data_IF_763620596295
#
_entry.id   IF_763620596295
#
_cell.length_a   1.000
_cell.length_b   1.000
_cell.length_c   1.000
_cell.angle_alpha   90.00
_cell.angle_beta   90.00
_cell.angle_gamma   90.00
#
_symmetry.space_group_name_H-M   'P 1'
#
loop_
_entity.id
_entity.type
_entity.pdbx_description
1 polymer ?
#
# COMPACT_ATOMS: atom_id res chain seq x y z
N UNK A 1 -28.46 20.00 -4.89
CA UNK A 1 -28.14 19.27 -5.70
C UNK A 1 -26.57 18.68 -5.40
N UNK A 2 -25.83 19.49 -5.51
CA UNK A 2 -24.56 19.51 -5.19
C UNK A 2 -23.64 18.42 -4.15
N UNK A 3 -24.27 18.55 -2.73
CA UNK A 3 -24.17 17.87 -1.70
C UNK A 3 -23.99 15.98 -2.11
N UNK A 4 -24.89 16.19 -2.79
CA UNK A 4 -25.76 14.61 -2.61
C UNK A 4 -25.03 13.41 -4.23
N UNK A 5 -23.98 14.40 -4.86
CA UNK A 5 -23.31 14.20 -5.89
C UNK A 5 -21.91 13.80 -5.45
N UNK A 6 -21.78 14.50 -4.24
CA UNK A 6 -20.56 14.45 -3.76
C UNK A 6 -20.35 13.35 -2.77
N UNK A 7 -21.52 12.95 -2.43
CA UNK A 7 -21.86 11.87 -1.11
C UNK A 7 -21.34 10.46 -2.19
N UNK A 8 -22.08 10.58 -3.30
CA UNK A 8 -22.06 9.35 -4.31
C UNK A 8 -20.82 8.86 -4.67
N UNK A 9 -20.16 9.95 -5.19
CA UNK A 9 -18.76 10.10 -5.95
C UNK A 9 -17.38 9.96 -4.71
N UNK A 10 -18.01 10.21 -3.68
CA UNK A 10 -16.82 9.36 -2.54
C UNK A 10 -17.09 8.02 -2.58
N UNK A 11 -18.41 7.45 -2.30
CA UNK A 11 -18.27 5.81 -1.75
C UNK A 11 -17.88 5.08 -3.44
N UNK A 12 -17.89 5.38 -4.32
CA UNK A 12 -17.62 5.07 -6.05
C UNK A 12 -16.24 4.70 -5.53
N UNK A 13 -15.48 6.06 -5.57
CA UNK A 13 -14.33 6.24 -5.08
C UNK A 13 -13.21 5.46 -4.02
N UNK A 14 -14.26 5.54 -2.81
CA UNK A 14 -13.72 4.79 -1.93
C UNK A 14 -14.10 3.25 -2.50
N UNK A 15 -14.98 2.73 -3.08
CA UNK A 15 -15.56 0.92 -3.44
C UNK A 15 -14.11 1.04 -4.06
N UNK A 16 -14.32 1.51 -5.25
CA UNK A 16 -12.61 1.37 -6.19
C UNK A 16 -11.85 0.75 -5.05
N UNK A 17 -10.96 1.86 -4.27
CA UNK A 17 -9.80 1.36 -3.77
C UNK A 17 -10.11 0.20 -2.69
N UNK A 18 -11.00 -0.07 -2.04
CA UNK A 18 -11.67 -1.34 -1.28
C UNK A 18 -11.50 -2.52 -2.13
N UNK A 19 -11.77 -2.46 -3.35
CA UNK A 19 -11.97 -3.80 -3.97
C UNK A 19 -10.08 -3.82 -4.58
N UNK A 20 -9.97 -3.16 -4.85
CA UNK A 20 -8.39 -3.41 -5.23
C UNK A 20 -7.80 -3.60 -3.83
N UNK A 21 -7.88 -3.40 -2.60
CA UNK A 21 -7.21 -4.18 -1.46
C UNK A 21 -7.32 -5.12 -0.84
N UNK A 22 -8.83 -5.58 -1.39
CA UNK A 22 -9.29 -6.40 -0.58
C UNK A 22 -9.01 -7.89 -1.65
N UNK A 23 -9.09 -7.87 -3.19
CA UNK A 23 -8.68 -8.59 -4.14
C UNK A 23 -7.25 -9.38 -3.69
N UNK A 24 -6.05 -7.77 -3.19
CA UNK A 24 -4.83 -8.84 -2.45
C UNK A 24 -5.81 -9.58 -1.21
N UNK A 25 -5.99 -9.27 -0.88
CA UNK A 25 -6.05 -10.10 0.56
C UNK A 25 -6.92 -11.36 0.13
N UNK A 26 -8.21 -11.40 -0.48
CA UNK A 26 -8.68 -12.49 -0.90
C UNK A 26 -7.80 -13.65 -1.83
N UNK A 27 -6.81 -12.98 -2.35
CA UNK A 27 -6.37 -14.03 -3.03
C UNK A 27 -5.34 -14.79 -2.23
N UNK A 28 -4.52 -13.57 -1.32
CA UNK A 28 -3.52 -14.76 -0.05
C UNK A 28 -4.20 -15.76 0.07
N UNK A 29 -5.74 -15.47 0.59
CA UNK A 29 -5.82 -16.69 1.52
C UNK A 29 -6.61 -17.76 0.69
N UNK A 30 -6.71 -17.94 -0.69
CA UNK A 30 -7.19 -18.93 -1.74
C UNK A 30 -5.63 -19.61 -2.10
N UNK A 31 -4.33 -19.03 -1.92
CA UNK A 31 -3.09 -19.81 -2.17
C UNK A 31 -2.96 -21.06 -1.65
N UNK A 32 -3.18 -21.80 -0.83
CA UNK A 32 -3.48 -23.04 -0.64
C UNK A 32 -4.56 -23.59 -1.66
N UNK A 33 -5.59 -23.37 -1.91
CA UNK A 33 -6.35 -23.84 -2.87
C UNK A 33 -5.78 -23.75 -4.00
N UNK A 34 -5.45 -22.45 -4.33
CA UNK A 34 -4.81 -22.35 -5.25
C UNK A 34 -3.58 -23.42 -6.01
N UNK A 35 -2.81 -23.77 -4.73
CA UNK A 35 -1.69 -25.05 -5.01
C UNK A 35 -2.39 -25.97 -5.55
N UNK A 36 -3.19 -26.73 -4.68
CA UNK A 36 -3.69 -28.07 -5.09
C UNK A 36 -5.03 -27.81 -6.32
N UNK A 37 -5.35 -27.24 -6.62
CA UNK A 37 -6.11 -27.02 -7.62
C UNK A 37 -5.84 -26.80 -9.50
N UNK A 38 -4.38 -26.26 -9.19
CA UNK A 38 -3.42 -26.39 -10.14
C UNK A 38 -2.50 -26.95 -10.07
N UNK A 39 -1.97 -27.44 -9.24
CA UNK A 39 -0.94 -28.12 -9.16
C UNK A 39 0.49 -27.55 -9.29
N UNK A 40 0.42 -26.35 -8.67
CA UNK A 40 1.52 -25.15 -8.77
C UNK A 40 2.57 -25.49 -7.71
N UNK A 41 3.57 -25.48 -7.61
CA UNK A 41 4.83 -25.47 -6.92
C UNK A 41 4.93 -24.48 -6.03
N UNK A 42 5.39 -24.24 -4.41
CA UNK A 42 5.42 -23.00 -3.83
C UNK A 42 5.84 -22.04 -4.24
N UNK A 43 7.03 -21.89 -5.23
CA UNK A 43 7.70 -20.75 -6.04
C UNK A 43 6.36 -20.48 -6.97
N UNK A 44 5.54 -21.03 -7.91
CA UNK A 44 4.70 -20.53 -8.73
C UNK A 44 3.38 -19.59 -7.92
N UNK A 45 3.36 -20.41 -6.45
CA UNK A 45 2.37 -19.61 -5.97
C UNK A 45 2.65 -18.19 -5.54
N UNK A 46 3.70 -18.18 -4.89
CA UNK A 46 4.71 -16.80 -4.76
C UNK A 46 4.29 -16.00 -5.87
N UNK A 47 4.84 -16.09 -7.27
CA UNK A 47 4.63 -15.70 -8.50
C UNK A 47 3.00 -15.32 -9.20
N UNK A 48 2.62 -16.03 -8.33
CA UNK A 48 0.48 -15.38 -8.77
C UNK A 48 0.74 -14.15 -7.92
N UNK A 49 1.23 -13.99 -6.58
CA UNK A 49 0.80 -13.07 -5.62
C UNK A 49 2.02 -11.38 -6.23
N UNK A 50 3.23 -12.00 -6.85
CA UNK A 50 4.06 -10.75 -6.55
C UNK A 50 4.09 -10.34 -8.06
N UNK A 51 3.62 -11.45 -9.23
CA UNK A 51 3.14 -10.84 -10.62
C UNK A 51 2.38 -9.01 -10.61
N UNK A 52 1.64 -9.76 -9.61
CA UNK A 52 0.43 -8.48 -9.32
C UNK A 52 0.99 -7.38 -8.83
N UNK A 53 1.73 -7.44 -7.65
CA UNK A 53 2.35 -6.46 -6.66
C UNK A 53 3.76 -5.88 -7.42
N UNK A 54 4.41 -6.45 -8.67
CA UNK A 54 5.62 -5.82 -9.08
C UNK A 54 4.74 -5.21 -10.42
N UNK A 55 3.86 -5.08 -11.03
CA UNK A 55 3.55 -4.68 -11.33
C UNK A 55 2.76 -3.27 -11.02
N UNK A 56 1.95 -3.45 -10.56
CA UNK A 56 1.12 -2.73 -9.21
C UNK A 56 1.78 -1.76 -9.05
N UNK A 57 3.13 -2.20 -8.24
CA UNK A 57 4.00 -0.79 -8.00
C UNK A 57 4.85 -0.04 -8.89
N UNK A 58 5.26 -0.79 -9.97
CA UNK A 58 5.99 -0.42 -11.18
C UNK A 58 5.46 1.08 -11.64
N UNK A 59 3.82 0.55 -11.78
CA UNK A 59 2.69 1.58 -12.75
C UNK A 59 2.39 2.47 -11.91
N UNK A 60 2.17 2.73 -10.55
CA UNK A 60 1.71 3.46 -9.54
C UNK A 60 2.38 5.09 -10.20
N UNK A 61 3.42 5.43 -10.47
CA UNK A 61 4.33 6.54 -10.45
C UNK A 61 3.47 6.54 -12.11
N UNK A 62 3.33 6.04 -13.15
CA UNK A 62 3.06 6.60 -14.32
C UNK A 62 1.74 6.76 -14.62
N UNK A 63 1.13 6.17 -13.67
CA UNK A 63 -0.62 6.41 -13.80
C UNK A 63 -0.89 7.76 -13.02
N UNK A 64 -0.61 7.68 -11.95
CA UNK A 64 -0.28 9.47 -11.60
C UNK A 64 -0.55 10.31 -12.52
N UNK A 65 0.62 10.30 -13.43
CA UNK A 65 0.77 10.97 -14.19
C UNK A 65 -0.24 11.32 -15.36
N UNK A 66 -0.41 9.82 -15.70
CA UNK A 66 -1.84 9.68 -16.67
C UNK A 66 -2.85 10.46 -16.18
N UNK A 67 -3.56 9.91 -14.81
CA UNK A 67 -4.48 11.08 -14.00
C UNK A 67 -4.57 12.34 -14.64
N UNK A 68 -3.17 12.87 -14.06
CA UNK A 68 -2.96 14.43 -14.64
C UNK A 68 -3.13 14.42 -15.93
N UNK A 69 -2.49 14.55 -17.08
CA UNK A 69 -2.88 14.02 -18.32
C UNK A 69 -4.58 14.05 -18.90
N UNK A 70 -4.72 12.62 -18.99
CA UNK A 70 -5.70 12.28 -19.32
C UNK A 70 -7.34 12.92 -18.33
N UNK A 71 -7.32 12.72 -17.27
CA UNK A 71 -8.12 13.29 -16.62
C UNK A 71 -8.79 12.12 -15.74
N UNK A 72 -8.46 12.23 -14.05
CA UNK A 72 -9.03 10.85 -13.42
C UNK A 72 -10.08 10.22 -13.76
N UNK A 73 -11.42 10.41 -13.97
CA UNK A 73 -12.39 9.72 -14.26
C UNK A 73 -11.88 8.82 -15.25
N UNK A 74 -11.04 9.26 -16.48
CA UNK A 74 -11.11 8.15 -17.59
C UNK A 74 -9.54 7.28 -16.96
N UNK A 75 -9.15 7.67 -16.75
CA UNK A 75 -7.60 6.90 -15.93
C UNK A 75 -8.54 5.51 -14.88
N UNK A 76 -9.75 6.31 -14.08
CA UNK A 76 -10.02 5.35 -13.07
C UNK A 76 -11.34 4.10 -14.07
N UNK A 77 -11.93 4.74 -14.90
CA UNK A 77 -12.74 3.92 -15.81
C UNK A 77 -12.23 2.75 -16.00
N UNK A 78 -11.12 3.25 -16.95
CA UNK A 78 -10.01 1.81 -17.85
C UNK A 78 -9.43 1.64 -16.68
N UNK A 79 -9.10 1.36 -15.78
CA UNK A 79 -8.52 0.66 -14.74
C UNK A 79 -9.38 -0.19 -14.29
N UNK A 80 -10.64 0.38 -13.83
CA UNK A 80 -11.30 -0.76 -13.42
C UNK A 80 -11.74 -1.14 -14.22
N UNK A 81 -12.06 -1.46 -15.36
CA UNK A 81 -12.14 -2.24 -17.09
C UNK A 81 -11.42 -3.29 -17.02
N UNK A 82 -9.67 -3.00 -17.12
CA UNK A 82 -8.50 -3.62 -17.49
C UNK A 82 -8.74 -4.76 -15.92
N UNK A 83 -8.90 -4.24 -14.75
CA UNK A 83 -9.21 -4.91 -13.02
C UNK A 83 -9.71 -6.18 -13.56
N UNK A 84 -11.41 -5.55 -14.04
CA UNK A 84 -12.46 -6.73 -14.69
C UNK A 84 -12.13 -7.86 -15.43
N UNK A 85 -11.72 -7.57 -16.46
CA UNK A 85 -11.07 -8.44 -17.42
C UNK A 85 -10.23 -9.21 -16.92
N UNK A 86 -8.96 -8.66 -16.37
CA UNK A 86 -8.16 -9.67 -16.31
C UNK A 86 -8.19 -10.67 -15.07
N UNK A 87 -9.60 -9.71 -14.44
CA UNK A 87 -10.27 -10.90 -12.56
C UNK A 87 -10.88 -11.96 -13.54
N UNK A 88 -11.57 -11.53 -14.63
CA UNK A 88 -12.36 -12.99 -15.52
C UNK A 88 -11.31 -13.66 -16.13
N UNK A 89 -10.10 -13.25 -16.27
CA UNK A 89 -8.95 -14.07 -16.95
C UNK A 89 -8.13 -14.90 -15.89
N UNK A 90 -8.22 -14.11 -14.92
CA UNK A 90 -7.86 -15.20 -13.71
C UNK A 90 -9.00 -16.34 -13.21
N UNK A 91 -10.00 -15.98 -12.89
CA UNK A 91 -11.40 -16.95 -12.74
C UNK A 91 -11.41 -18.29 -13.47
N UNK A 92 -10.88 -17.70 -15.20
CA UNK A 92 -10.99 -18.79 -15.90
C UNK A 92 -9.58 -19.20 -16.23
N UNK A 93 -8.32 -18.89 -15.53
CA UNK A 93 -7.16 -19.66 -15.81
C UNK A 93 -7.27 -21.10 -15.32
N UNK A 94 -6.60 -21.77 -16.80
CA UNK A 94 -6.53 -22.95 -16.47
C UNK A 94 -5.38 -23.96 -16.14
N UNK A 95 -4.40 -22.90 -16.14
CA UNK A 95 -2.88 -23.32 -15.38
C UNK A 95 -2.52 -21.94 -14.72
N UNK A 96 -1.13 -21.92 -14.18
CA UNK A 96 -0.29 -21.57 -13.37
C UNK A 96 -0.15 -19.97 -14.22
N UNK A 97 0.64 -20.69 -15.39
CA UNK A 97 1.09 -19.36 -16.78
C UNK A 97 0.45 -18.57 -16.65
N UNK A 98 -1.07 -18.54 -17.05
CA UNK A 98 -1.96 -18.08 -17.24
C UNK A 98 -2.53 -17.38 -16.60
N UNK A 99 -2.73 -17.59 -15.17
CA UNK A 99 -3.20 -16.76 -13.91
C UNK A 99 -2.00 -15.96 -13.33
N UNK A 100 -0.83 -15.98 -13.71
CA UNK A 100 0.06 -15.15 -13.25
C UNK A 100 0.35 -14.02 -14.14
N UNK A 101 0.35 -13.85 -15.68
CA UNK A 101 -0.38 -13.11 -16.88
C UNK A 101 -1.52 -12.44 -16.43
N UNK A 102 -2.68 -12.98 -15.67
CA UNK A 102 -3.65 -12.45 -15.71
C UNK A 102 -3.83 -11.28 -14.72
N UNK A 103 -3.07 -12.02 -13.72
CA UNK A 103 -2.67 -11.71 -12.31
C UNK A 103 -1.52 -9.70 -12.57
N UNK A 104 -0.75 -10.10 -13.45
CA UNK A 104 -0.35 -8.90 -13.80
C UNK A 104 -0.72 -8.01 -14.40
N UNK A 105 -1.35 -8.28 -15.32
CA UNK A 105 -2.70 -7.21 -16.25
C UNK A 105 -3.88 -6.88 -14.79
N UNK A 106 -3.94 -7.18 -13.66
CA UNK A 106 -4.56 -7.08 -13.01
C UNK A 106 -4.22 -5.99 -12.12
N UNK A 107 -2.69 -6.14 -11.85
CA UNK A 107 -1.82 -5.01 -11.21
C UNK A 107 -1.98 -3.94 -12.28
N UNK A 108 -2.15 -3.86 -13.80
CA UNK A 108 -1.66 -2.64 -14.44
C UNK A 108 -3.37 -1.45 -13.97
N UNK A 109 -4.35 -2.66 -13.72
CA UNK A 109 -5.81 -2.20 -13.84
C UNK A 109 -5.63 -1.43 -12.42
N UNK A 110 -5.03 -2.28 -11.23
CA UNK A 110 -4.95 -1.43 -9.58
C UNK A 110 -3.76 -0.23 -10.15
N UNK A 111 -3.08 -0.37 -10.30
CA UNK A 111 -1.94 0.76 -10.62
C UNK A 111 -2.54 2.22 -11.61
N UNK A 112 -3.89 1.75 -12.12
CA UNK A 112 -4.87 2.72 -12.40
C UNK A 112 -5.74 3.46 -11.51
N UNK A 113 -6.36 2.67 -10.90
CA UNK A 113 -7.16 3.19 -10.16
C UNK A 113 -6.96 3.53 -8.55
N UNK A 114 -5.84 3.06 -8.25
CA UNK A 114 -5.54 3.84 -6.77
C UNK A 114 -4.99 4.68 -6.72
N UNK A 115 -4.00 5.99 -7.68
CA UNK A 115 -3.84 7.28 -7.52
C UNK A 115 -5.35 8.09 -8.37
N UNK A 116 -5.96 7.24 -9.21
CA UNK A 116 -6.91 7.97 -9.50
C UNK A 116 -8.29 8.58 -8.48
N UNK A 117 -8.25 7.17 -7.23
CA UNK A 117 -9.18 7.84 -6.64
C UNK A 117 -8.57 9.11 -6.04
N UNK A 118 -7.27 8.90 -5.58
CA UNK A 118 -7.24 10.50 -4.62
C UNK A 118 -7.72 11.51 -5.77
N UNK A 119 -7.05 11.45 -7.02
CA UNK A 119 -7.30 12.73 -7.95
C UNK A 119 -8.73 13.21 -7.65
N UNK A 120 -9.75 12.12 -8.01
CA UNK A 120 -11.14 12.08 -7.77
C UNK A 120 -11.82 12.54 -6.27
N UNK A 121 -11.30 12.71 -5.36
CA UNK A 121 -11.33 13.04 -4.10
C UNK A 121 -11.15 14.72 -3.98
N UNK A 122 -10.35 14.83 -4.48
CA UNK A 122 -9.99 16.31 -4.43
C UNK A 122 -10.22 17.01 -5.66
N UNK A 123 -11.46 16.73 -6.84
CA UNK A 123 -11.67 16.97 -7.78
C UNK A 123 -13.49 17.05 -7.27
N UNK A 124 -13.58 15.75 -6.12
CA UNK A 124 -14.77 16.11 -5.24
C UNK A 124 -15.26 17.08 -4.53
N UNK A 125 -14.25 17.42 -3.52
CA UNK A 125 -13.88 18.35 -2.32
C UNK A 125 -12.81 19.35 -2.86
N UNK A 126 -13.59 20.89 -2.87
CA UNK A 126 -12.60 21.85 -2.72
C UNK A 126 -12.36 22.59 -1.14
N UNK A 127 -13.38 22.10 -0.13
CA UNK A 127 -12.55 22.13 1.06
C UNK A 127 -12.04 21.07 1.44
N UNK A 128 -10.76 22.31 2.21
CA UNK A 128 -9.47 21.02 2.82
C UNK A 128 -10.32 20.56 3.49
N UNK A 129 -11.35 20.55 4.72
CA UNK A 129 -11.94 19.72 5.54
C UNK A 129 -12.78 18.47 5.53
N UNK A 130 -13.31 18.63 3.89
CA UNK A 130 -14.10 17.80 4.05
C UNK A 130 -13.30 16.68 3.12
N UNK A 131 -12.08 17.15 1.94
CA UNK A 131 -11.25 16.58 1.65
C UNK A 131 -10.25 15.52 2.50
N UNK A 132 -10.22 16.38 3.53
CA UNK A 132 -9.21 15.42 4.31
C UNK A 132 -10.52 14.30 5.26
N UNK A 133 -11.61 14.70 5.33
CA UNK A 133 -12.40 12.97 5.86
C UNK A 133 -12.93 12.52 4.63
N UNK A 134 -12.71 12.85 3.63
CA UNK A 134 -12.91 11.88 2.66
C UNK A 134 -11.39 10.86 1.98
N UNK A 135 -10.46 11.37 2.32
CA UNK A 135 -9.28 10.66 2.36
C UNK A 135 -9.16 9.81 3.41
N UNK A 136 -9.62 10.37 4.60
CA UNK A 136 -9.75 9.53 6.32
C UNK A 136 -10.63 7.84 5.64
N UNK A 137 -11.97 8.74 5.30
CA UNK A 137 -12.58 7.40 4.55
C UNK A 137 -12.27 5.91 3.78
N UNK A 138 -11.41 6.82 2.31
CA UNK A 138 -10.47 6.35 1.70
C UNK A 138 -9.27 5.19 2.32
N UNK A 139 -8.66 5.84 3.33
CA UNK A 139 -7.72 5.19 4.49
C UNK A 139 -8.39 3.97 4.65
N UNK A 140 -9.52 4.03 5.75
CA UNK A 140 -10.30 3.38 6.59
C UNK A 140 -10.64 2.30 5.68
N UNK A 141 -11.41 2.10 4.25
CA UNK A 141 -11.68 1.25 3.17
C UNK A 141 -10.73 0.43 3.31
N UNK A 142 -9.00 0.86 3.29
CA UNK A 142 -8.15 0.11 3.11
C UNK A 142 -7.89 -0.97 4.23
N UNK A 143 -8.14 -0.31 5.03
CA UNK A 143 -7.83 -1.17 6.53
C UNK A 143 -9.10 -2.75 6.46
N UNK A 144 -10.59 -1.65 6.45
CA UNK A 144 -11.65 -3.06 6.28
C UNK A 144 -11.15 -4.01 5.35
N UNK A 145 -10.69 -3.33 4.28
CA UNK A 145 -10.56 -4.87 3.21
C UNK A 145 -9.35 -5.56 3.33
N UNK A 146 -8.33 -5.14 4.40
CA UNK A 146 -7.37 -6.30 4.91
C UNK A 146 -8.47 -6.98 6.25
N UNK A 147 -9.36 -6.29 6.94
CA UNK A 147 -10.30 -7.28 7.74
C UNK A 147 -10.99 -8.28 7.00
N UNK A 148 -11.76 -8.10 5.93
CA UNK A 148 -12.95 -8.42 5.21
C UNK A 148 -12.62 -9.43 4.57
N UNK A 149 -10.68 -9.02 3.83
CA UNK A 149 -10.78 -10.00 3.24
C UNK A 149 -10.15 -11.58 3.65
N UNK A 150 -10.13 -11.95 4.60
CA UNK A 150 -10.04 -13.58 5.46
C UNK A 150 -10.93 -13.88 5.98
N UNK A 151 -12.04 -12.99 6.21
CA UNK A 151 -13.58 -13.26 6.54
C UNK A 151 -14.09 -13.77 4.99
N UNK A 152 -14.78 -13.25 3.79
CA UNK A 152 -15.14 -13.36 3.07
C UNK A 152 -14.37 -14.45 2.02
N UNK A 153 -12.60 -14.19 2.28
CA UNK A 153 -12.37 -15.56 1.72
C UNK A 153 -12.51 -16.76 1.82
N UNK A 154 -12.42 -16.85 3.71
CA UNK A 154 -12.91 -18.17 3.66
C UNK A 154 -14.02 -18.76 3.09
N UNK A 155 -15.53 -18.04 3.19
CA UNK A 155 -16.97 -18.01 3.39
C UNK A 155 -16.86 -18.28 1.49
N UNK A 156 -16.46 -17.90 0.83
CA UNK A 156 -16.56 -17.75 -0.65
C UNK A 156 -15.51 -19.02 -0.97
N UNK A 157 -14.18 -19.36 -0.59
CA UNK A 157 -13.91 -20.93 -0.90
C UNK A 157 -14.53 -22.40 -1.06
N UNK A 158 -14.68 -22.28 0.70
CA UNK A 158 -15.36 -23.04 0.75
C UNK A 158 -16.84 -24.17 -0.37
N UNK A 159 -17.21 -22.85 -0.64
CA UNK A 159 -18.08 -23.24 -2.05
C UNK A 159 -17.72 -23.42 -3.44
N UNK A 160 -17.12 -22.76 -4.02
CA UNK A 160 -17.19 -22.51 -5.60
C UNK A 160 -15.50 -22.59 -5.39
N UNK A 161 -14.73 -22.58 -4.54
CA UNK A 161 -13.14 -23.14 -4.68
C UNK A 161 -12.42 -21.66 -4.94
N UNK A 162 -11.17 -21.69 -4.97
CA UNK A 162 -10.53 -20.43 -5.48
C UNK A 162 -11.08 -19.86 -6.71
N UNK A 163 -11.67 -19.85 -7.76
CA UNK A 163 -11.67 -18.90 -8.53
C UNK A 163 -12.81 -18.83 -8.24
N UNK A 164 -13.53 -18.54 -6.88
CA UNK A 164 -14.79 -17.12 -6.28
C UNK A 164 -13.90 -15.89 -5.67
N UNK A 165 -12.40 -16.60 -5.62
CA UNK A 165 -11.73 -14.83 -5.36
C UNK A 165 -11.46 -13.90 -5.84
N UNK A 166 -11.46 -14.10 -7.63
CA UNK A 166 -11.77 -13.45 -8.87
C UNK A 166 -13.03 -13.22 -9.70
N UNK A 167 -14.18 -14.32 -9.17
CA UNK A 167 -15.20 -13.83 -9.66
C UNK A 167 -16.22 -12.88 -9.24
N UNK A 168 -15.94 -13.33 -7.56
CA UNK A 168 -16.27 -11.40 -6.37
C UNK A 168 -16.25 -10.12 -6.96
N UNK A 169 -15.03 -9.98 -7.79
CA UNK A 169 -14.72 -8.68 -8.06
C UNK A 169 -15.18 -8.27 -9.37
N UNK A 170 -16.28 -8.83 -10.13
CA UNK A 170 -16.64 -9.11 -11.29
C UNK A 170 -18.16 -7.85 -11.37
N UNK A 171 -18.89 -8.60 -10.14
CA UNK A 171 -20.11 -7.95 -10.14
C UNK A 171 -20.21 -6.44 -9.15
N UNK A 172 -19.01 -6.18 -8.61
CA UNK A 172 -18.70 -5.08 -7.68
C UNK A 172 -18.14 -4.08 -8.41
N UNK A 173 -16.92 -4.39 -9.75
CA UNK A 173 -16.71 -3.62 -10.94
C UNK A 173 -17.73 -2.53 -11.85
N UNK A 174 -18.72 -3.80 -11.78
CA UNK A 174 -19.67 -3.08 -12.82
C UNK A 174 -20.72 -2.39 -12.27
N UNK A 175 -21.11 -2.55 -10.77
CA UNK A 175 -21.36 -1.61 -9.98
C UNK A 175 -20.67 -0.24 -9.90
N UNK A 176 -19.22 -0.49 -9.22
CA UNK A 176 -18.59 0.83 -9.19
C UNK A 176 -18.40 1.81 -10.51
N UNK A 177 -18.41 0.69 -11.53
CA UNK A 177 -18.63 1.50 -13.06
C UNK A 177 -19.46 2.20 -13.85
N UNK A 178 -20.52 1.65 -12.80
CA UNK A 178 -21.86 2.26 -13.30
C UNK A 178 -22.20 3.59 -12.36
N UNK A 179 -21.76 3.89 -11.02
CA UNK A 179 -21.74 4.85 -10.34
C UNK A 179 -20.87 5.98 -10.95
N UNK A 180 -19.59 5.21 -11.05
CA UNK A 180 -18.47 5.95 -11.73
C UNK A 180 -18.89 7.09 -13.04
N UNK A 181 -19.74 6.43 -13.87
CA UNK A 181 -20.44 6.95 -14.89
C UNK A 181 -21.21 8.26 -14.17
N UNK A 182 -22.09 7.77 -13.75
CA UNK A 182 -23.17 8.87 -12.90
C UNK A 182 -22.74 9.65 -12.30
N UNK A 183 -21.84 9.75 -11.24
CA UNK A 183 -21.23 10.89 -9.96
C UNK A 183 -20.13 11.37 -10.13
N UNK A 184 -18.98 11.14 -11.06
CA UNK A 184 -17.72 11.46 -10.87
C UNK A 184 -17.82 12.23 -12.05
N UNK A 185 -16.90 13.71 -11.92
CA UNK A 185 -16.79 14.68 -12.83
C UNK A 185 -15.99 14.60 -13.64
N UNK A 186 -16.46 14.73 -15.14
CA UNK A 186 -15.35 14.43 -16.39
C UNK A 186 -14.87 15.72 -16.73
N UNK A 187 -13.84 16.29 -16.09
CA UNK A 187 -13.02 17.38 -15.94
C UNK A 187 -11.83 17.00 -17.56
N UNK A 188 -11.77 18.20 -17.91
CA UNK A 188 -10.63 17.86 -19.24
C UNK A 188 -9.40 17.69 -18.65
N UNK A 189 -8.71 16.65 -19.39
CA UNK A 189 -7.29 17.01 -19.54
C UNK A 189 -6.55 17.86 -19.61
N UNK A 190 -5.14 18.25 -19.31
CA UNK A 190 -4.37 19.43 -19.92
C UNK A 190 -3.50 18.59 -20.78
N UNK A 191 -3.37 19.80 -21.77
CA UNK A 191 -2.42 19.23 -22.53
C UNK A 191 -1.37 19.53 -22.40
N UNK A 192 -0.42 18.23 -21.69
CA UNK A 192 1.02 17.90 -21.15
C UNK A 192 1.80 17.01 -22.34
N UNK A 193 3.08 17.14 -22.53
CA UNK A 193 4.04 15.90 -23.46
C UNK A 193 3.97 14.56 -22.31
N UNK A 194 3.92 14.08 -22.54
CA UNK A 194 4.16 12.84 -21.51
C UNK A 194 5.98 12.41 -21.50
N UNK A 195 6.40 12.56 -20.44
CA UNK A 195 7.59 11.91 -20.32
C UNK A 195 7.96 11.01 -19.90
N UNK A 196 8.20 10.09 -21.10
CA UNK A 196 8.21 9.23 -21.60
C UNK A 196 9.43 8.25 -20.95
N UNK A 197 10.37 8.92 -21.16
CA UNK A 197 12.02 8.67 -20.65
C UNK A 197 11.76 8.59 -18.80
N UNK A 198 11.62 9.53 -18.40
CA UNK A 198 11.11 9.51 -16.46
C UNK A 198 10.55 8.26 -16.68
N UNK A 199 9.46 7.76 -17.20
CA UNK A 199 8.21 6.78 -17.05
C UNK A 199 8.80 5.72 -17.24
N UNK A 200 9.83 5.37 -17.91
CA UNK A 200 10.67 4.49 -18.56
C UNK A 200 11.63 4.03 -17.25
N UNK A 201 12.14 4.89 -16.38
CA UNK A 201 13.48 4.68 -15.67
C UNK A 201 12.49 4.78 -14.22
N UNK A 202 11.64 5.32 -14.07
CA UNK A 202 10.98 5.21 -12.81
C UNK A 202 9.96 3.44 -12.50
N UNK A 203 9.79 2.63 -13.74
CA UNK A 203 8.95 1.51 -13.96
C UNK A 203 10.20 0.39 -13.68
N UNK A 204 11.25 0.81 -14.19
CA UNK A 204 13.24 -0.19 -14.07
C UNK A 204 13.35 0.17 -12.57
N UNK A 205 13.46 1.19 -11.98
CA UNK A 205 13.54 1.48 -10.45
C UNK A 205 13.11 0.56 -9.71
N UNK A 206 11.14 0.70 -9.73
CA UNK A 206 10.92 0.18 -9.18
C UNK A 206 10.43 -1.69 -9.62
N UNK A 207 10.31 -1.63 -10.06
CA UNK A 207 9.98 -3.11 -10.82
C UNK A 207 11.59 -4.05 -10.47
N UNK A 208 12.40 -3.17 -10.79
CA UNK A 208 14.02 -3.87 -10.56
C UNK A 208 14.12 -4.15 -9.13
N UNK A 209 13.63 -3.21 -8.28
CA UNK A 209 13.65 -2.99 -6.50
C UNK A 209 12.76 -4.50 -6.22
N UNK A 210 11.73 -4.31 -6.81
CA UNK A 210 10.53 -5.29 -5.79
C UNK A 210 11.01 -6.58 -6.75
N UNK A 211 11.06 -6.96 -8.10
CA UNK A 211 12.17 -7.95 -8.17
C UNK A 211 13.19 -8.40 -7.47
N UNK A 212 14.26 -7.59 -7.29
CA UNK A 212 15.28 -8.29 -6.77
C UNK A 212 15.19 -8.76 -5.34
N UNK A 213 14.14 -7.70 -4.51
CA UNK A 213 13.74 -8.44 -3.36
C UNK A 213 12.70 -9.92 -3.35
N UNK A 214 11.99 -9.80 -4.29
CA UNK A 214 11.18 -11.06 -4.04
C UNK A 214 12.07 -12.28 -4.78
N UNK A 215 13.26 -12.10 -5.65
CA UNK A 215 14.08 -13.44 -5.96
C UNK A 215 14.85 -13.22 -4.83
N UNK A 216 15.56 -12.39 -3.89
CA UNK A 216 16.12 -12.67 -2.42
C UNK A 216 15.59 -13.16 -1.90
N UNK A 217 14.55 -13.11 -1.49
CA UNK A 217 13.46 -14.07 -0.32
C UNK A 217 13.53 -15.15 -1.02
N UNK A 218 13.33 -15.50 -2.19
CA UNK A 218 13.16 -17.33 -2.81
C UNK A 218 14.69 -17.66 -2.99
N UNK A 219 15.37 -17.46 -3.32
CA UNK A 219 16.99 -17.95 -3.70
C UNK A 219 17.91 -17.41 -3.11
N UNK A 220 17.71 -16.75 -2.01
CA UNK A 220 18.98 -15.82 -1.76
C UNK A 220 19.61 -14.90 -2.72
N UNK A 221 20.94 -14.16 -1.92
CA UNK A 221 21.16 -13.17 -2.90
C UNK A 221 22.26 -13.50 -3.63
N UNK A 222 21.52 -14.20 -5.29
CA UNK A 222 22.09 -14.63 -6.05
C UNK A 222 22.23 -13.42 -7.33
N UNK A 223 23.51 -14.00 -8.59
CA UNK A 223 23.59 -12.89 -9.48
C UNK A 223 22.39 -12.13 -10.48
N UNK A 224 21.25 -12.57 -10.01
CA UNK A 224 19.74 -12.28 -10.78
C UNK A 224 19.22 -11.18 -9.52
N UNK A 225 19.00 -11.31 -8.44
CA UNK A 225 18.94 -10.40 -7.57
C UNK A 225 20.00 -9.42 -7.77
N UNK A 226 21.19 -9.38 -7.34
CA UNK A 226 21.63 -8.48 -7.34
C UNK A 226 22.23 -7.54 -9.08
N UNK A 227 21.35 -8.40 -9.82
CA UNK A 227 21.67 -7.37 -11.12
C UNK A 227 20.03 -6.43 -11.23
N UNK A 228 18.92 -7.03 -9.84
CA UNK A 228 17.81 -6.66 -10.24
C UNK A 228 17.99 -5.14 -9.37
N UNK A 229 18.70 -5.10 -8.19
CA UNK A 229 19.31 -3.95 -7.05
C UNK A 229 19.94 -2.74 -7.96
N UNK A 230 21.15 -3.66 -9.07
CA UNK A 230 21.81 -2.86 -9.96
C UNK A 230 20.87 -1.65 -10.59
N UNK A 231 20.15 -2.29 -11.38
CA UNK A 231 19.09 -1.80 -12.48
C UNK A 231 18.44 -0.80 -11.36
N UNK A 232 18.05 -1.47 -10.65
CA UNK A 232 16.85 -0.43 -9.24
C UNK A 232 17.36 0.93 -8.99
N UNK A 233 19.20 0.58 -8.49
CA UNK A 233 19.73 1.92 -8.46
C UNK A 233 19.96 3.04 -9.50
N UNK A 234 20.55 2.06 -10.65
CA UNK A 234 20.76 2.87 -12.07
C UNK A 234 19.62 3.54 -11.91
N UNK A 235 18.24 2.96 -12.33
CA UNK A 235 17.40 3.97 -12.93
C UNK A 235 16.85 4.69 -11.98
N UNK A 236 17.00 4.72 -10.64
CA UNK A 236 16.32 5.43 -9.95
C UNK A 236 17.51 6.71 -9.78
N UNK A 237 18.85 6.55 -9.94
CA UNK A 237 19.63 7.80 -10.47
C UNK A 237 19.13 8.74 -11.76
N UNK A 238 19.08 7.86 -12.47
CA UNK A 238 18.75 8.01 -14.20
C UNK A 238 17.23 9.04 -14.06
N UNK A 239 16.72 8.48 -13.18
CA UNK A 239 15.04 9.12 -13.22
C UNK A 239 15.86 10.38 -12.38
N UNK A 240 15.95 10.49 -11.23
CA UNK A 240 16.48 11.56 -10.54
C UNK A 240 17.35 12.41 -11.31
N UNK A 241 18.11 12.11 -12.53
CA UNK A 241 19.06 12.79 -12.99
C UNK A 241 18.15 13.55 -14.30
N UNK A 242 17.84 12.80 -14.74
CA UNK A 242 16.53 13.68 -15.88
C UNK A 242 15.43 14.13 -15.59
N UNK A 243 14.62 14.39 -14.67
CA UNK A 243 13.46 14.80 -13.95
C UNK A 243 14.22 16.23 -13.89
N UNK A 244 15.45 16.14 -13.42
CA UNK A 244 16.30 17.68 -12.82
C UNK A 244 16.42 18.80 -14.13
N UNK A 245 16.73 18.02 -15.45
CA UNK A 245 16.98 18.34 -16.27
C UNK A 245 15.60 18.89 -17.45
N UNK A 246 14.67 17.76 -17.30
CA UNK A 246 13.47 17.82 -18.18
C UNK A 246 12.83 18.89 -18.17
N UNK A 247 12.59 19.55 -19.57
CA UNK A 247 11.33 20.82 -19.53
C UNK A 247 9.92 20.52 -18.78
N UNK A 248 9.67 18.83 -18.83
CA UNK A 248 8.23 18.97 -18.44
C UNK A 248 8.46 17.50 -17.86
N UNK A 249 8.79 17.62 -16.57
CA UNK A 249 9.30 16.11 -15.71
C UNK A 249 7.83 15.88 -15.41
N UNK A 250 7.70 14.63 -15.18
CA UNK A 250 6.74 13.94 -15.00
C UNK A 250 6.71 14.07 -13.19
N UNK A 251 7.57 14.02 -12.76
CA UNK A 251 7.45 14.63 -11.02
C UNK A 251 8.48 15.59 -11.10
N UNK A 252 7.91 17.13 -10.65
CA UNK A 252 8.32 18.12 -9.98
C UNK A 252 9.27 17.69 -9.19
N UNK A 253 10.88 17.85 -8.87
CA UNK A 253 11.28 17.34 -8.25
C UNK A 253 11.01 18.87 -6.55
N UNK A 254 10.47 19.91 -7.32
CA UNK A 254 10.12 21.14 -6.18
C UNK A 254 9.39 20.41 -5.39
N UNK A 255 7.98 19.85 -5.67
CA UNK A 255 7.11 19.35 -4.70
C UNK A 255 7.80 18.48 -3.28
N UNK A 256 9.24 18.15 -3.09
CA UNK A 256 9.97 17.69 -2.51
C UNK A 256 10.76 18.90 -1.62
N UNK A 257 10.46 20.27 -1.93
CA UNK A 257 10.85 20.96 -1.22
C UNK A 257 10.26 21.92 -0.23
N UNK A 258 8.60 21.07 -0.17
CA UNK A 258 7.94 21.17 0.75
C UNK A 258 7.71 20.63 1.48
N UNK A 259 8.14 20.75 3.05
CA UNK A 259 8.70 19.81 4.02
C UNK A 259 7.56 18.96 4.29
N UNK A 260 5.94 19.46 4.20
CA UNK A 260 4.78 18.54 4.51
C UNK A 260 4.81 17.20 3.70
N UNK A 261 5.41 17.76 2.29
CA UNK A 261 5.16 16.74 1.11
C UNK A 261 6.35 15.52 1.81
N UNK A 262 7.42 16.09 1.66
CA UNK A 262 8.38 14.80 1.98
C UNK A 262 8.64 14.42 3.00
N UNK A 263 7.76 15.04 4.44
CA UNK A 263 7.96 14.01 5.77
C UNK A 263 6.92 13.07 5.34
N UNK A 264 5.57 13.44 4.49
CA UNK A 264 4.13 12.75 4.15
C UNK A 264 4.94 11.38 3.70
N UNK A 265 5.85 11.46 2.55
CA UNK A 265 6.85 10.75 2.01
C UNK A 265 7.31 9.81 2.77
N UNK A 266 8.16 10.23 3.26
CA UNK A 266 8.86 9.73 4.55
C UNK A 266 8.59 8.45 5.44
N UNK A 267 7.42 9.19 5.49
CA UNK A 267 6.49 8.62 6.98
C UNK A 267 5.82 7.51 6.19
N UNK A 268 4.90 7.85 4.74
CA UNK A 268 4.92 6.49 4.19
C UNK A 268 5.25 5.29 3.76
N UNK A 269 6.66 5.50 3.79
CA UNK A 269 7.48 4.46 3.58
C UNK A 269 8.27 3.64 4.86
N UNK A 270 8.22 4.55 6.43
CA UNK A 270 8.29 4.15 7.59
C UNK A 270 7.12 3.12 7.80
N UNK A 271 6.12 3.73 7.54
CA UNK A 271 4.89 3.06 8.03
C UNK A 271 4.33 1.32 7.14
N UNK A 272 4.52 1.43 6.25
CA UNK A 272 4.62 -0.09 5.39
C UNK A 272 6.31 -0.76 5.42
N UNK A 273 7.41 -0.24 5.93
CA UNK A 273 8.27 -0.97 5.89
C UNK A 273 7.98 -1.54 7.48
N UNK A 274 7.95 -0.80 8.24
CA UNK A 274 7.07 -1.36 9.57
C UNK A 274 6.63 -2.24 9.94
N UNK A 275 5.65 -2.00 9.33
CA UNK A 275 4.11 -2.99 9.34
C UNK A 275 4.30 -4.53 8.65
N UNK A 276 4.73 -4.36 7.13
CA UNK A 276 5.12 -5.84 6.35
C UNK A 276 6.50 -6.68 6.67
N UNK A 277 7.52 -5.60 7.02
CA UNK A 277 8.31 -6.59 7.50
C UNK A 277 8.16 -7.24 8.88
N UNK A 278 7.62 -6.41 9.95
CA UNK A 278 7.44 -6.63 11.25
C UNK A 278 6.12 -8.07 11.10
N UNK A 279 5.02 -7.66 10.25
CA UNK A 279 4.14 -9.16 9.89
C UNK A 279 5.19 -10.05 9.48
N UNK A 280 6.02 -10.40 8.76
CA UNK A 280 6.90 -11.44 8.36
C UNK A 280 7.19 -12.19 9.80
N UNK A 281 8.39 -11.30 10.24
CA UNK A 281 9.29 -11.32 11.52
C UNK A 281 8.47 -12.35 12.55
N UNK A 282 7.36 -11.38 12.77
CA UNK A 282 5.92 -11.83 13.32
C UNK A 282 5.67 -13.27 13.65
N UNK A 283 5.38 -13.54 11.85
CA UNK A 283 5.14 -14.76 11.67
C UNK A 283 6.07 -15.85 11.64
N UNK A 284 7.09 -15.59 11.59
CA UNK A 284 8.27 -16.41 11.24
C UNK A 284 8.57 -16.80 12.55
N UNK A 285 8.15 -15.61 13.70
CA UNK A 285 8.43 -16.17 15.16
C UNK A 285 7.48 -16.94 16.19
N UNK A 286 6.35 -17.27 15.02
CA UNK A 286 5.00 -17.57 15.63
C UNK A 286 5.23 -19.07 14.98
N UNK A 287 5.36 -19.71 13.81
CA UNK A 287 5.83 -20.75 12.94
C UNK A 287 7.34 -21.36 13.66
N UNK A 288 8.35 -20.65 13.23
CA UNK A 288 8.98 -21.40 13.76
C UNK A 288 10.26 -21.23 14.60
N UNK A 289 9.67 -20.28 15.25
CA UNK A 289 9.96 -20.28 17.04
C UNK A 289 9.20 -21.13 18.01
N UNK A 290 7.68 -20.91 17.76
CA UNK A 290 6.95 -21.30 18.86
C UNK A 290 6.11 -22.65 18.20
N UNK A 291 6.55 -23.02 17.10
CA UNK A 291 5.99 -24.78 16.44
C UNK A 291 4.46 -24.76 16.05
N UNK A 292 4.06 -23.22 15.61
CA UNK A 292 2.45 -23.09 16.11
C UNK A 292 1.97 -22.99 14.01
N UNK A 293 1.02 -24.61 13.79
CA UNK A 293 0.47 -24.41 12.58
C UNK A 293 0.17 -22.81 11.94
N UNK A 294 0.35 -23.03 11.00
CA UNK A 294 -0.23 -21.61 10.24
C UNK A 294 -1.56 -21.17 9.99
N UNK A 295 -2.55 -22.10 10.66
CA UNK A 295 -3.99 -21.34 10.85
C UNK A 295 -3.88 -20.60 12.02
N UNK A 296 -3.33 -21.21 13.30
CA UNK A 296 -3.20 -20.69 14.67
C UNK A 296 -2.44 -19.31 14.21
N UNK A 297 -1.17 -19.21 13.94
CA UNK A 297 -0.77 -17.94 13.17
C UNK A 297 -1.62 -16.99 12.76
N UNK A 298 -2.29 -17.19 11.60
CA UNK A 298 -3.63 -16.27 11.41
C UNK A 298 -4.25 -15.97 12.24
N UNK A 299 -4.49 -16.62 13.40
CA UNK A 299 -5.54 -16.14 14.92
C UNK A 299 -4.39 -15.31 15.65
N UNK A 300 -3.43 -16.10 15.60
CA UNK A 300 -2.27 -14.97 16.56
C UNK A 300 -1.90 -13.52 15.82
N UNK A 301 -1.88 -13.35 14.97
CA UNK A 301 -1.78 -12.34 14.15
C UNK A 301 -2.75 -11.21 14.07
N UNK A 302 -4.60 -11.31 14.54
CA UNK A 302 -5.89 -11.18 13.99
C UNK A 302 -5.81 -9.31 14.78
N UNK A 303 -4.95 -9.63 16.14
CA UNK A 303 -4.88 -8.66 16.89
C UNK A 303 -4.32 -7.06 16.43
N UNK A 304 -3.09 -7.64 15.51
CA UNK A 304 -2.69 -6.36 14.92
C UNK A 304 -3.13 -5.97 14.12
N UNK A 305 -4.37 -7.11 13.14
CA UNK A 305 -5.44 -6.47 11.80
C UNK A 305 -6.32 -5.10 12.83
N UNK A 306 -7.01 -6.07 13.90
CA UNK A 306 -8.06 -5.29 14.63
C UNK A 306 -7.83 -4.07 14.98
N UNK A 307 -5.83 -3.70 15.41
CA UNK A 307 -5.46 -2.52 15.54
C UNK A 307 -5.45 -1.79 14.40
N UNK A 308 -5.08 -2.11 13.34
CA UNK A 308 -5.54 -1.40 12.21
C UNK A 308 -6.74 -1.24 11.77
N UNK A 309 -7.66 -2.20 11.73
CA UNK A 309 -9.06 -1.36 11.67
C UNK A 309 -9.40 -0.31 12.22
N UNK A 310 -9.50 -0.53 13.56
CA UNK A 310 -9.54 0.55 14.64
C UNK A 310 -8.88 1.86 14.40
N UNK A 311 -7.57 1.72 14.13
CA UNK A 311 -6.77 2.72 14.07
C UNK A 311 -7.03 3.77 12.87
N UNK A 312 -7.55 2.88 11.53
CA UNK A 312 -7.36 4.17 10.46
C UNK A 312 -8.73 4.69 10.40
N UNK A 313 -9.69 4.89 10.82
CA UNK A 313 -10.89 5.57 11.66
C UNK A 313 -10.11 6.99 12.71
N UNK A 314 -9.79 6.13 13.70
CA UNK A 314 -9.16 6.88 14.46
C UNK A 314 -8.61 7.98 13.80
N UNK A 315 -7.78 7.31 12.94
CA UNK A 315 -6.52 8.48 12.00
C UNK A 315 -7.20 9.57 11.42
N UNK A 316 -8.60 9.05 10.77
CA UNK A 316 -9.14 9.89 10.07
C UNK A 316 -9.89 10.89 10.70
N UNK A 317 -10.46 10.83 11.91
CA UNK A 317 -11.41 11.66 13.07
C UNK A 317 -9.74 12.83 13.60
N UNK A 318 -9.22 12.20 14.01
CA UNK A 318 -8.02 12.82 14.97
C UNK A 318 -7.30 13.85 13.66
N UNK A 319 -7.47 13.54 12.22
CA UNK A 319 -6.89 14.48 11.14
C UNK A 319 -8.10 15.19 10.71
N UNK A 320 -9.29 15.13 10.69
CA UNK A 320 -10.65 16.38 10.63
C UNK A 320 -10.74 16.94 11.81
N UNK A 321 -10.41 16.88 13.15
CA UNK A 321 -11.14 17.45 14.51
C UNK A 321 -9.93 18.19 14.42
N UNK A 322 -8.49 18.15 14.22
CA UNK A 322 -7.14 18.63 14.35
C UNK A 322 -6.59 19.12 13.27
N UNK A 323 -5.36 18.50 12.99
CA UNK A 323 -4.20 18.43 11.94
C UNK A 323 -3.42 17.25 11.50
N UNK A 324 -3.34 16.76 10.01
CA UNK A 324 -2.74 15.75 9.87
C UNK A 324 -1.48 15.88 10.68
N UNK A 325 -0.86 16.94 11.12
CA UNK A 325 0.46 16.30 11.34
C UNK A 325 0.40 15.46 13.14
N UNK A 326 -0.67 16.38 13.55
CA UNK A 326 -1.02 16.00 14.93
C UNK A 326 -1.37 14.19 14.98
N UNK A 327 -2.07 14.38 13.91
CA UNK A 327 -2.81 12.72 14.14
C UNK A 327 -1.23 11.82 13.36
N UNK A 328 -0.40 12.20 12.51
CA UNK A 328 1.06 11.59 12.66
C UNK A 328 1.65 11.05 13.85
N UNK A 329 2.27 12.34 14.32
CA UNK A 329 2.40 12.40 15.88
C UNK A 329 2.17 10.84 16.64
N UNK A 330 0.92 11.01 16.75
CA UNK A 330 -0.01 10.58 17.41
C UNK A 330 0.12 8.75 17.19
N UNK A 331 0.23 8.78 15.68
CA UNK A 331 0.25 7.08 15.49
C UNK A 331 1.36 6.69 15.33
N UNK A 332 2.60 7.52 14.98
CA UNK A 332 3.79 7.04 15.34
C UNK A 332 4.15 6.67 16.50
N UNK A 333 4.41 7.85 17.67
CA UNK A 333 4.61 7.84 19.08
C UNK A 333 3.94 6.03 19.19
N UNK A 334 2.68 6.24 19.14
CA UNK A 334 1.96 4.96 19.56
C UNK A 334 2.37 3.68 19.31
N UNK A 335 2.82 3.71 17.46
CA UNK A 335 3.52 2.97 16.73
C UNK A 335 5.26 2.52 17.18
N UNK A 336 5.62 3.61 17.72
CA UNK A 336 6.78 3.20 18.04
C UNK A 336 6.93 2.41 19.69
N UNK A 337 6.02 2.75 20.71
CA UNK A 337 6.06 2.19 21.56
C UNK A 337 5.16 0.86 21.73
N UNK A 338 4.41 0.34 20.38
CA UNK A 338 4.01 -0.67 20.09
C UNK A 338 4.88 -1.59 19.34
N UNK A 339 5.49 -1.49 18.82
CA UNK A 339 6.92 -2.42 18.17
C UNK A 339 8.00 -2.44 19.08
N UNK A 340 8.31 -1.54 20.07
CA UNK A 340 8.91 -1.60 20.56
C UNK A 340 9.19 -2.36 21.83
N UNK A 341 7.58 -2.89 22.25
CA UNK A 341 6.84 -3.57 23.40
C UNK A 341 7.20 -5.14 22.63
N UNK A 342 7.26 -5.38 21.01
CA UNK A 342 7.43 -6.87 20.81
C UNK A 342 8.47 -7.24 21.13
N UNK A 343 9.70 -6.48 21.51
CA UNK A 343 11.09 -7.15 21.86
C UNK A 343 11.10 -7.95 23.51
N UNK A 344 9.74 -8.03 24.23
CA UNK A 344 9.66 -8.46 25.03
C UNK A 344 9.42 -9.79 25.07
N UNK A 345 9.00 -10.18 23.64
CA UNK A 345 8.42 -11.17 23.64
C UNK A 345 9.47 -12.44 23.59
N UNK A 346 9.20 -13.87 24.42
CA UNK A 346 10.00 -14.80 24.13
C UNK A 346 9.20 -16.57 24.00
N UNK A 347 10.16 -17.04 23.97
CA UNK A 347 9.01 -18.52 23.42
C UNK A 347 7.94 -19.05 24.24
N UNK A 348 8.17 -18.67 25.82
CA UNK A 348 7.03 -18.88 26.44
C UNK A 348 5.81 -17.62 26.40
N UNK A 349 5.91 -16.31 26.10
CA UNK A 349 5.01 -15.13 26.15
C UNK A 349 3.55 -15.93 25.60
N UNK A 350 2.59 -15.88 27.02
CA UNK A 350 1.52 -15.63 26.84
C UNK A 350 0.91 -15.19 25.57
N UNK A 351 -0.36 -15.06 25.28
CA UNK A 351 -1.14 -15.06 23.90
C UNK A 351 -1.73 -13.75 24.09
N UNK A 352 -2.25 -13.36 25.63
CA UNK A 352 -3.31 -12.33 25.78
C UNK A 352 -2.28 -10.91 25.86
N UNK A 353 -0.66 -10.74 26.51
CA UNK A 353 0.40 -10.57 26.01
C UNK A 353 0.78 -10.14 24.27
N UNK A 354 0.61 -11.33 23.72
CA UNK A 354 0.74 -11.18 22.07
C UNK A 354 -0.28 -10.16 21.42
N UNK A 355 -1.59 -10.65 22.01
CA UNK A 355 -2.54 -10.04 21.74
C UNK A 355 -2.71 -8.72 21.39
N UNK A 356 -2.65 -7.96 22.85
CA UNK A 356 -2.41 -6.69 23.13
C UNK A 356 -1.12 -5.74 22.55
N UNK A 357 0.17 -6.45 22.47
CA UNK A 357 1.31 -5.75 22.31
C UNK A 357 1.51 -5.42 20.66
N UNK A 358 0.69 -6.20 20.13
CA UNK A 358 0.29 -6.90 18.45
C UNK A 358 -0.61 -6.04 17.92
N UNK A 359 -1.93 -5.50 18.71
CA UNK A 359 -3.12 -4.41 18.65
C UNK A 359 -2.18 -3.19 18.76
N UNK A 360 -1.96 -2.48 19.70
CA UNK A 360 -0.88 -1.54 19.64
C UNK A 360 -0.45 -1.38 18.85
N UNK A 361 1.05 -2.14 17.92
CA UNK A 361 1.56 -1.99 16.97
C UNK A 361 1.04 -1.53 16.07
N UNK A 362 -0.38 -1.98 15.66
CA UNK A 362 -1.03 -1.97 14.26
C UNK A 362 -2.04 -0.93 14.18
N UNK A 363 -2.49 -0.39 15.94
CA UNK A 363 -3.28 0.63 15.84
C UNK A 363 -2.47 2.51 15.72
N UNK A 364 -1.25 2.33 16.13
CA UNK A 364 -0.07 3.20 15.72
C UNK A 364 0.13 3.82 14.30
N UNK A 365 0.17 2.21 13.48
CA UNK A 365 0.74 2.59 11.72
C UNK A 365 -0.52 3.10 11.61
N UNK A 366 -1.50 2.16 11.65
CA UNK A 366 -3.23 3.19 11.38
C UNK A 366 -3.46 4.60 11.15
N UNK A 367 -3.15 4.96 12.84
CA UNK A 367 -3.63 5.99 13.31
C UNK A 367 -2.68 7.08 12.10
N UNK A 368 -1.57 6.40 11.98
CA UNK A 368 -0.96 7.69 11.29
C UNK A 368 -0.86 7.47 9.77
N UNK A 369 -1.55 6.73 9.07
CA UNK A 369 -1.76 6.18 7.40
C UNK A 369 -2.29 7.42 6.77
N UNK A 370 -3.43 7.50 7.11
CA UNK A 370 -4.53 8.77 6.44
C UNK A 370 -3.74 10.07 7.06
N UNK A 371 -3.43 9.95 7.87
CA UNK A 371 -2.85 11.52 8.34
C UNK A 371 -1.50 11.71 6.91
N UNK A 372 -0.69 10.84 7.17
CA UNK A 372 0.21 10.87 5.94
C UNK A 372 -0.23 11.04 4.47
N UNK A 373 -0.84 10.40 3.89
CA UNK A 373 -1.92 11.04 2.84
C UNK A 373 -2.55 12.47 3.01
N UNK A 374 -3.42 12.33 3.82
CA UNK A 374 -3.95 13.56 3.68
C UNK A 374 -3.08 14.28 3.98
N UNK A 375 -1.82 14.57 4.42
CA UNK A 375 -0.41 16.02 4.51
C UNK A 375 0.12 15.81 2.74
N UNK A 376 -0.05 14.64 2.72
CA UNK A 376 0.78 14.55 0.98
C UNK A 376 -0.26 15.34 0.08
N UNK A 377 -1.38 15.09 0.00
CA UNK A 377 -1.98 15.29 -1.01
C UNK A 377 -2.69 17.36 -0.83
N UNK A 378 -2.44 17.41 0.34
CA UNK A 378 -2.90 18.51 1.14
C UNK A 378 -1.52 19.55 0.39
N UNK A 379 -0.39 19.62 0.53
CA UNK A 379 0.81 20.11 0.67
C UNK A 379 1.48 19.81 -0.66
N UNK A 380 0.56 19.27 -2.11
CA UNK A 380 0.88 19.23 -3.43
C UNK A 380 0.10 20.28 -4.20
N UNK A 381 0.38 21.02 -4.74
CA UNK A 381 -0.30 22.05 -6.00
C UNK A 381 -1.68 21.49 -6.59
N UNK A 382 -2.70 21.79 -6.63
CA UNK A 382 -4.29 21.07 -6.90
C UNK A 382 -3.77 20.40 -8.36
N UNK A 383 -2.57 21.16 -9.03
CA UNK A 383 -1.99 20.62 -10.45
C UNK A 383 -1.52 18.92 -10.40
N UNK A 384 -1.26 18.50 -9.46
CA UNK A 384 -0.22 17.42 -9.16
C UNK A 384 -0.84 16.56 -8.45
N UNK A 385 -1.90 16.68 -8.11
CA UNK A 385 -2.71 15.83 -6.73
C UNK A 385 -2.43 14.10 -7.28
N UNK A 386 -2.60 13.95 -8.74
CA UNK A 386 -2.11 12.46 -9.19
C UNK A 386 -1.21 12.13 -8.51
N UNK A 387 -0.23 13.07 -9.20
CA UNK A 387 1.18 12.77 -8.88
C UNK A 387 1.92 12.72 -7.63
N UNK A 388 1.33 13.56 -6.15
CA UNK A 388 1.59 13.33 -5.25
C UNK A 388 0.60 12.00 -4.43
N UNK A 389 0.04 11.60 -4.83
CA UNK A 389 -0.78 10.24 -4.34
C UNK A 389 0.00 9.09 -4.89
N UNK A 390 0.48 8.83 -6.22
CA UNK A 390 1.05 8.12 -6.53
C UNK A 390 2.25 8.30 -6.17
N UNK A 391 3.05 9.42 -5.45
CA UNK A 391 4.83 8.86 -5.25
C UNK A 391 4.34 8.38 -3.65
N UNK A 392 3.31 9.20 -2.59
CA UNK A 392 3.18 8.45 -1.18
C UNK A 392 2.76 6.88 -1.45
N UNK A 393 1.85 6.30 -2.41
CA UNK A 393 2.09 5.28 -2.64
C UNK A 393 3.02 4.55 -3.19
N UNK A 394 3.53 5.32 -4.08
CA UNK A 394 5.28 4.22 -4.69
C UNK A 394 5.92 4.05 -3.15
N UNK A 395 6.11 5.16 -2.28
CA UNK A 395 7.36 5.24 -1.46
C UNK A 395 6.22 4.18 -0.33
N UNK A 396 5.36 3.85 0.19
CA UNK A 396 4.37 2.79 0.53
C UNK A 396 5.13 1.42 0.09
N UNK A 397 4.88 1.55 -1.00
CA UNK A 397 5.20 -0.09 -1.84
C UNK A 397 6.83 -0.36 -1.30
N UNK A 398 7.46 0.74 -1.80
CA UNK A 398 9.35 0.46 -1.42
C UNK A 398 9.09 0.61 -0.09
N UNK A 399 8.82 1.24 0.89
CA UNK A 399 8.80 0.40 2.14
C UNK A 399 7.94 -0.93 2.68
N UNK A 400 6.86 -1.27 2.05
CA UNK A 400 6.33 -2.62 2.43
C UNK A 400 7.79 -3.64 1.62
N UNK A 401 8.07 -3.59 0.63
CA UNK A 401 9.24 -4.33 0.01
C UNK A 401 10.66 -4.47 0.97
N UNK A 402 10.96 -3.44 1.35
CA UNK A 402 11.92 -2.91 1.81
C UNK A 402 12.35 -3.50 3.09
N UNK A 403 11.39 -3.41 3.81
CA UNK A 403 10.31 -3.45 5.12
C UNK A 403 10.87 -5.22 5.09
N UNK A 404 10.30 -6.08 4.24
CA UNK A 404 10.15 -7.51 4.32
C UNK A 404 11.48 -7.75 3.93
N UNK A 405 12.16 -7.58 2.97
CA UNK A 405 13.59 -8.19 3.19
C UNK A 405 14.37 -7.68 4.25
N UNK A 406 14.50 -6.39 4.71
CA UNK A 406 15.70 -6.66 5.53
C UNK A 406 14.98 -6.55 7.22
N UNK A 407 13.72 -6.39 7.41
CA UNK A 407 13.21 -6.97 8.63
C UNK A 407 13.51 -8.72 8.81
N UNK A 408 12.95 -9.40 7.82
CA UNK A 408 13.00 -10.71 7.70
C UNK A 408 14.23 -11.36 7.48
N UNK A 409 15.38 -10.55 6.97
CA UNK A 409 16.59 -11.35 6.91
C UNK A 409 17.48 -11.02 8.53
N UNK A 410 16.60 -10.09 9.42
CA UNK A 410 17.16 -9.90 10.97
C UNK A 410 16.50 -11.21 11.40
N UNK A 411 15.03 -11.06 11.26
CA UNK A 411 14.38 -12.40 11.99
C UNK A 411 15.10 -13.66 11.51
N UNK A 412 15.65 -13.75 10.08
CA UNK A 412 16.28 -15.11 10.10
C UNK A 412 17.53 -15.48 10.55
N UNK A 413 18.35 -14.61 10.52
CA UNK A 413 19.77 -14.06 10.70
C UNK A 413 20.49 -14.51 11.98
N UNK A 414 19.59 -13.79 13.27
CA UNK A 414 20.22 -13.96 14.46
C UNK A 414 19.48 -15.17 14.91
N UNK A 415 19.07 -15.81 14.58
CA UNK A 415 18.26 -17.36 15.23
C UNK A 415 16.85 -16.90 16.10
N UNK A 416 16.18 -17.88 16.06
CA UNK A 416 14.67 -17.68 16.11
C UNK A 416 14.28 -16.63 17.22
N UNK A 417 14.65 -16.59 18.70
CA UNK A 417 13.84 -14.94 19.41
C UNK A 417 14.48 -13.70 19.20
N UNK A 418 16.00 -13.50 18.74
CA UNK A 418 17.06 -12.87 18.85
C UNK A 418 16.35 -11.89 17.39
N UNK A 419 16.41 -13.02 16.97
CA UNK A 419 16.01 -12.25 15.00
C UNK A 419 15.00 -11.53 14.91
N UNK A 420 13.39 -12.05 15.71
CA UNK A 420 12.57 -11.41 16.09
C UNK A 420 12.60 -10.06 16.59
N UNK A 421 13.39 -10.01 17.95
CA UNK A 421 13.94 -8.80 18.49
C UNK A 421 14.20 -8.20 17.91
N UNK A 422 15.70 -8.63 16.88
CA UNK A 422 15.87 -7.67 16.59
C UNK A 422 15.25 -6.77 15.11
N UNK A 423 14.22 -7.47 14.22
CA UNK A 423 12.94 -6.82 13.54
C UNK A 423 12.53 -5.94 14.32
N UNK A 424 12.02 -6.28 15.42
CA UNK A 424 10.71 -5.78 16.15
C UNK A 424 11.94 -3.63 16.59
N UNK A 425 12.90 -4.46 16.99
CA UNK A 425 13.58 -3.01 17.13
C UNK A 425 13.94 -1.75 15.84
N UNK A 426 14.16 -2.71 14.78
CA UNK A 426 14.14 -2.11 13.39
C UNK A 426 13.23 -1.11 13.43
N UNK A 427 11.79 -2.18 13.17
CA UNK A 427 10.55 -1.70 13.38
C UNK A 427 10.63 0.08 13.63
N UNK A 428 10.89 -0.68 15.37
CA UNK A 428 10.43 0.83 16.16
C UNK A 428 11.50 2.09 15.93
N UNK A 429 12.36 1.81 15.61
CA UNK A 429 13.46 3.03 15.29
C UNK A 429 13.02 3.47 13.83
N UNK A 430 12.46 3.07 12.99
CA UNK A 430 12.12 3.42 11.58
C UNK A 430 10.99 4.48 12.08
N UNK A 431 9.75 4.09 13.14
CA UNK A 431 8.71 4.59 13.40
C UNK A 431 9.18 6.41 14.33
N UNK A 432 9.94 5.57 15.22
CA UNK A 432 10.86 6.88 15.96
C UNK A 432 11.29 7.77 15.55
N UNK A 433 12.56 7.23 14.21
CA UNK A 433 12.97 8.29 13.48
C UNK A 433 11.99 9.08 12.18
N UNK A 434 10.98 8.39 12.14
CA UNK A 434 9.34 9.29 11.43
C UNK A 434 8.74 10.13 12.15
N UNK A 435 8.72 9.70 13.93
CA UNK A 435 8.16 10.79 14.78
C UNK A 435 9.19 11.78 14.82
N UNK A 436 10.19 11.87 15.02
CA UNK A 436 11.61 12.81 15.03
C UNK A 436 11.55 13.83 13.93
N UNK A 437 11.32 13.51 12.93
CA UNK A 437 11.46 13.82 11.49
C UNK A 437 9.78 14.52 11.32
N UNK A 438 8.98 14.14 11.94
CA UNK A 438 7.56 15.28 12.05
C UNK A 438 7.66 16.48 13.35
N UNK A 439 8.51 15.96 14.12
CA UNK A 439 9.04 17.25 15.18
C UNK A 439 9.59 18.13 14.97
N UNK A 440 10.83 17.44 14.24
CA UNK A 440 11.80 18.42 13.48
C UNK A 440 10.79 19.71 12.75
N UNK A 441 9.90 19.50 11.99
CA UNK A 441 9.33 19.94 11.15
C UNK A 441 8.17 20.66 11.28
N UNK A 442 8.00 20.40 12.91
CA UNK A 442 7.05 21.34 13.26
C UNK A 442 7.66 22.15 14.15
N UNK A 443 8.84 22.00 14.97
CA UNK A 443 9.17 22.76 15.69
C UNK A 443 10.07 24.25 14.31
N UNK A 444 10.61 23.87 13.07
CA UNK A 444 11.38 24.59 12.29
C UNK A 444 10.43 25.63 11.41
N UNK A 445 8.73 25.15 11.45
CA UNK A 445 7.55 25.81 10.72
C UNK A 445 7.35 27.24 11.93
N UNK A 446 7.88 26.69 13.08
CA UNK A 446 7.42 27.92 13.93
C UNK A 446 8.38 29.07 14.45
N UNK A 447 9.75 28.71 14.09
CA UNK A 447 10.94 29.39 14.12
C UNK A 447 10.76 30.67 13.15
N UNK A 448 10.16 30.41 11.73
CA UNK A 448 9.73 30.94 10.61
C UNK A 448 8.58 31.94 10.56
N UNK A 449 7.78 31.74 11.71
CA UNK A 449 6.86 33.19 12.22
C UNK A 449 7.23 33.76 12.83
N UNK A 450 8.15 33.42 13.55
CA UNK A 450 8.14 34.27 15.00
C UNK A 450 9.86 35.20 14.73
#
# INVERSE_FOLDING_TARGET
MGQRASSAGTWVVVAGYFLVMLDTTIVNIALPHLGTGLSVSPGGLAWIMDAYTLVFAALLLPAGSACDQYGARRVYLTGIAVFALASIACALAPNAGLLIASRAIQGIGAAAVVPATLALITELFTDPAARATAVGLWGAAGGVAAAVGPLLGGVLLDGIGWRAAFWVNVPVVVAIAIGALRSLPARTARPGRLDAAGQMLAILALAGLTFAIIDTGDHGLTARAAAGFAVAVLAAVGFVWHERRSRAPMLPLSIFSAPGFSTATVVGFVLNFSFFGQLLALTLYIQDTRGLAPAIAGLVMAPQALGAIIGAPLGGRITAAHTPQRAMLTGLAIGTAGFASLMIFDTSTSYPVVAILTFVAGLGMAIAMPAATSAAVSAAPDTLTGIAGSVINAARQTGSVVGVAMLGSLATGFGNITGFRAAALGAAIAFALGLALVLWNAVNKQSLYS
#
